data_IF_986942120733
#
_entry.id   IF_986942120733
#
_cell.length_a   1.000
_cell.length_b   1.000
_cell.length_c   1.000
_cell.angle_alpha   90.00
_cell.angle_beta   90.00
_cell.angle_gamma   90.00
#
_symmetry.space_group_name_H-M   'P 1'
#
loop_
_entity.id
_entity.type
_entity.pdbx_description
1 polymer ?
#
# COMPACT_ATOMS: atom_id res chain seq x y z
N UNK A 1 57.81 -3.29 -43.29
CA UNK A 1 57.07 -2.14 -42.62
C UNK A 1 55.86 -2.71 -42.25
N UNK A 2 55.65 -2.48 -41.19
CA UNK A 2 54.19 -3.30 -40.93
C UNK A 2 53.80 -2.13 -39.90
N UNK A 3 52.16 -1.67 -40.47
CA UNK A 3 51.28 -0.68 -39.66
C UNK A 3 50.30 -1.48 -39.10
N UNK A 4 50.76 -1.25 -37.21
CA UNK A 4 49.13 -1.77 -36.65
C UNK A 4 48.23 -0.73 -36.53
N UNK A 5 46.91 -1.64 -36.70
CA UNK A 5 45.45 -0.69 -36.85
C UNK A 5 45.10 -1.21 -35.32
N UNK A 6 44.63 0.19 -34.39
CA UNK A 6 43.98 0.22 -33.57
C UNK A 6 42.11 -0.40 -33.57
N UNK A 7 41.88 -0.99 -33.24
CA UNK A 7 40.25 -1.35 -32.73
C UNK A 7 40.21 -0.47 -31.72
N UNK A 8 38.93 0.73 -32.08
CA UNK A 8 38.10 1.29 -31.26
C UNK A 8 36.97 0.08 -30.60
N UNK A 9 37.01 -0.23 -29.43
CA UNK A 9 35.97 -0.89 -28.36
C UNK A 9 34.57 0.31 -28.50
N UNK A 10 33.87 0.19 -29.39
CA UNK A 10 32.37 0.73 -29.18
C UNK A 10 31.83 -0.02 -27.98
N UNK A 11 31.75 0.83 -26.92
CA UNK A 11 30.41 0.76 -26.49
C UNK A 11 29.17 0.45 -26.58
N UNK A 12 28.83 -0.98 -26.29
CA UNK A 12 27.07 -0.94 -26.55
C UNK A 12 26.77 -0.74 -25.24
N UNK A 13 26.51 0.54 -25.64
CA UNK A 13 25.44 0.80 -24.73
C UNK A 13 23.75 0.27 -24.70
N UNK A 14 23.69 -1.05 -24.37
CA UNK A 14 22.38 -2.05 -23.77
C UNK A 14 21.36 -1.14 -23.81
N UNK A 15 20.76 0.11 -24.83
CA UNK A 15 19.36 0.14 -24.19
C UNK A 15 18.38 -0.72 -23.57
N UNK A 16 17.91 -0.62 -22.32
CA UNK A 16 17.00 -1.32 -21.88
C UNK A 16 15.54 -1.98 -22.68
N UNK A 17 14.72 -2.99 -22.62
CA UNK A 17 13.65 -2.90 -23.71
C UNK A 17 12.94 -2.57 -22.88
N UNK A 18 11.88 -1.50 -24.30
CA UNK A 18 11.28 -0.57 -23.93
C UNK A 18 9.61 -1.45 -23.05
N UNK A 19 9.57 -2.07 -22.54
CA UNK A 19 8.66 -3.24 -21.91
C UNK A 19 8.50 -3.17 -20.44
N UNK A 20 9.76 -2.90 -20.12
CA UNK A 20 9.54 -2.71 -18.60
C UNK A 20 8.36 -1.78 -17.54
N UNK A 21 7.34 -2.79 -17.12
CA UNK A 21 6.71 -1.45 -16.37
C UNK A 21 7.16 -1.04 -15.42
N UNK A 22 6.88 0.41 -15.77
CA UNK A 22 7.60 1.84 -14.65
C UNK A 22 7.23 1.49 -13.59
N UNK A 23 8.08 1.30 -13.14
CA UNK A 23 7.50 1.28 -11.35
C UNK A 23 7.36 2.69 -11.39
N UNK A 24 5.98 3.27 -10.85
CA UNK A 24 5.95 4.81 -10.60
C UNK A 24 5.86 4.60 -9.00
N UNK A 25 7.41 4.60 -8.55
CA UNK A 25 7.56 4.61 -6.94
C UNK A 25 7.55 6.56 -6.67
N UNK A 26 5.77 6.54 -6.59
CA UNK A 26 5.78 8.02 -6.21
C UNK A 26 5.55 8.28 -4.51
N UNK A 27 6.41 9.18 -4.05
CA UNK A 27 6.16 9.92 -2.82
C UNK A 27 5.44 10.63 -2.21
N UNK A 28 4.44 9.89 -1.29
CA UNK A 28 3.35 11.26 -1.07
C UNK A 28 3.60 11.89 0.56
N UNK A 29 3.14 12.60 0.83
CA UNK A 29 2.69 13.03 2.33
C UNK A 29 1.17 12.99 3.03
N UNK A 30 1.86 12.17 3.96
CA UNK A 30 -0.21 12.22 4.61
C UNK A 30 -0.48 13.54 5.21
N UNK A 31 -1.47 13.41 4.87
CA UNK A 31 -2.60 14.45 5.21
C UNK A 31 -3.28 14.67 6.46
N UNK A 32 -4.26 13.43 6.11
CA UNK A 32 -5.56 12.43 7.30
C UNK A 32 -5.52 11.32 7.19
N UNK A 33 -5.94 10.30 8.23
CA UNK A 33 -6.91 9.40 7.97
C UNK A 33 -8.04 9.29 8.29
N UNK A 34 -9.05 8.97 7.50
CA UNK A 34 -10.13 9.23 7.20
C UNK A 34 -11.07 7.87 8.07
N UNK A 35 -10.37 6.90 7.66
CA UNK A 35 -10.91 5.51 8.29
C UNK A 35 -10.06 4.33 8.30
N UNK A 36 -9.89 3.20 8.70
CA UNK A 36 -8.92 2.33 9.11
C UNK A 36 -8.34 1.84 7.50
N UNK A 37 -8.95 1.90 6.32
CA UNK A 37 -8.72 1.34 5.13
C UNK A 37 -8.20 2.55 4.07
N UNK A 38 -8.62 4.23 4.34
CA UNK A 38 -9.03 5.13 3.43
C UNK A 38 -8.25 6.78 4.26
N UNK A 39 -7.37 7.06 3.30
CA UNK A 39 -6.42 7.63 4.10
C UNK A 39 -6.51 8.96 3.23
N UNK A 40 -6.00 10.21 3.32
CA UNK A 40 -5.55 11.20 2.54
C UNK A 40 -4.61 11.85 2.24
N UNK A 41 -3.95 11.72 1.07
CA UNK A 41 -2.41 11.75 0.90
C UNK A 41 -2.33 13.08 -0.18
N UNK A 42 -1.58 13.79 -0.07
CA UNK A 42 -0.61 14.98 -0.42
C UNK A 42 0.40 14.27 -1.93
N UNK A 43 -0.09 14.66 -2.85
CA UNK A 43 0.93 13.48 -3.98
C UNK A 43 1.08 14.41 -4.93
N UNK A 44 2.16 15.23 -5.33
CA UNK A 44 2.69 16.26 -6.86
C UNK A 44 1.97 17.89 -6.17
N UNK A 45 1.44 17.98 -5.01
CA UNK A 45 1.02 19.02 -4.38
C UNK A 45 -0.63 19.06 -4.42
N UNK A 46 -0.94 17.99 -5.03
CA UNK A 46 -2.71 17.44 -5.00
C UNK A 46 -2.97 16.47 -3.72
N UNK A 47 -4.13 17.21 -2.92
CA UNK A 47 -4.74 15.81 -1.87
C UNK A 47 -5.41 15.11 -2.93
N UNK A 48 -5.07 13.83 -2.07
CA UNK A 48 -5.77 12.89 -2.74
C UNK A 48 -5.99 11.90 -2.03
N UNK A 49 -7.86 11.03 -2.34
CA UNK A 49 -8.20 9.98 -1.59
C UNK A 49 -7.93 9.04 -1.93
N UNK A 50 -7.24 7.86 -1.21
CA UNK A 50 -6.76 7.02 -1.41
C UNK A 50 -7.28 5.60 -0.75
N UNK A 51 -7.77 4.67 -1.47
CA UNK A 51 -8.26 3.42 -0.53
C UNK A 51 -6.90 2.14 -0.42
N UNK A 52 -6.40 1.43 0.56
CA UNK A 52 -5.53 0.82 0.67
C UNK A 52 -5.98 -0.75 -0.07
N UNK A 53 -5.29 -0.89 -1.05
CA UNK A 53 -5.54 -2.03 -1.86
C UNK A 53 -5.30 -3.22 -0.80
N UNK A 54 -6.26 -4.36 -1.14
CA UNK A 54 -6.15 -5.59 -0.95
C UNK A 54 -6.44 -5.60 1.05
N UNK A 55 -6.92 -5.07 1.23
CA UNK A 55 -7.91 -4.57 2.82
C UNK A 55 -8.91 -4.88 2.82
N UNK A 56 -10.11 -4.65 3.82
CA UNK A 56 -10.84 -3.96 4.04
C UNK A 56 -10.83 -4.19 5.82
N UNK A 57 -11.67 -2.75 6.29
CA UNK A 57 -11.40 -2.64 7.83
C UNK A 57 -12.81 -2.73 8.49
N UNK A 58 -13.18 -3.13 9.13
CA UNK A 58 -14.82 -2.98 10.02
C UNK A 58 -15.06 -1.46 10.24
N UNK A 59 -16.30 -1.45 9.36
CA UNK A 59 -16.74 0.01 8.56
C UNK A 59 -17.08 1.08 10.05
N UNK A 60 -16.70 1.81 9.91
CA UNK A 60 -16.94 3.73 11.49
C UNK A 60 -17.82 4.57 10.80
N UNK A 61 -17.70 4.92 9.52
CA UNK A 61 -18.21 6.36 9.19
C UNK A 61 -19.31 6.00 7.83
N UNK A 62 -20.12 4.53 8.25
CA UNK A 62 -21.61 4.46 6.63
C UNK A 62 -22.36 5.27 7.38
N UNK A 63 -22.94 6.03 6.91
CA UNK A 63 -23.99 6.68 7.08
C UNK A 63 -25.65 6.51 7.60
N UNK A 64 -25.35 5.19 7.05
CA UNK A 64 -26.67 4.34 7.39
C UNK A 64 -26.33 2.80 8.30
N UNK A 65 -25.49 2.42 8.54
CA UNK A 65 -24.76 1.31 8.97
C UNK A 65 -24.66 1.72 10.74
N UNK A 66 -24.66 0.68 11.42
CA UNK A 66 -23.68 0.53 12.67
C UNK A 66 -22.25 0.49 12.48
N UNK A 67 -21.93 1.47 12.96
CA UNK A 67 -20.32 0.76 13.24
C UNK A 67 -20.25 -0.37 13.54
N UNK A 68 -19.38 -1.01 13.22
CA UNK A 68 -18.61 -2.45 13.11
C UNK A 68 -17.61 -2.55 14.64
N UNK A 69 -17.73 -3.71 14.59
CA UNK A 69 -17.10 -4.62 15.83
C UNK A 69 -15.41 -4.36 15.29
N UNK A 70 -14.60 -3.74 16.00
CA UNK A 70 -13.15 -3.07 16.15
C UNK A 70 -12.87 -2.47 14.60
N UNK A 71 -14.25 -1.73 14.42
CA UNK A 71 -13.53 -0.20 13.36
C UNK A 71 -12.77 1.21 14.14
N UNK A 72 -13.42 1.49 15.16
CA UNK A 72 -12.64 2.41 15.95
C UNK A 72 -10.84 2.25 16.52
N UNK A 73 -10.67 0.85 16.47
CA UNK A 73 -9.45 0.19 16.89
C UNK A 73 -8.57 0.37 16.00
N UNK A 74 -9.33 -0.11 14.65
CA UNK A 74 -8.33 -0.14 13.24
C UNK A 74 -7.79 1.24 12.76
N UNK A 75 -9.22 2.36 12.85
CA UNK A 75 -8.55 3.46 12.30
C UNK A 75 -7.68 4.53 13.50
N UNK A 76 -7.94 4.13 14.99
CA UNK A 76 -6.55 4.66 15.48
C UNK A 76 -5.34 4.14 15.18
N UNK A 77 -5.34 2.47 15.04
CA UNK A 77 -4.27 1.98 14.84
C UNK A 77 -3.29 2.69 13.55
N UNK A 78 -4.33 2.93 12.39
CA UNK A 78 -3.64 3.74 11.17
C UNK A 78 -3.32 5.07 11.57
N UNK A 79 -3.91 5.42 12.46
CA UNK A 79 -3.04 6.63 12.74
C UNK A 79 -2.03 7.27 13.80
N UNK A 80 -1.80 5.59 14.37
CA UNK A 80 -0.13 5.70 14.79
C UNK A 80 0.52 5.26 13.94
N UNK A 81 0.38 4.92 12.41
CA UNK A 81 1.17 4.39 11.74
C UNK A 81 1.45 5.43 10.65
N UNK A 82 0.59 6.52 10.23
CA UNK A 82 0.62 7.28 9.41
C UNK A 82 -0.02 8.90 10.04
N UNK A 83 1.21 8.93 10.80
CA UNK A 83 0.86 10.61 11.90
C UNK A 83 1.07 11.69 10.34
N UNK A 84 0.07 12.61 10.87
CA UNK A 84 0.15 13.31 9.71
C UNK A 84 1.63 14.23 9.40
N UNK A 85 2.37 14.53 7.86
CA UNK A 85 3.00 15.44 7.77
C UNK A 85 4.11 13.91 7.35
N UNK A 86 3.70 12.66 7.44
CA UNK A 86 4.86 12.10 7.32
C UNK A 86 4.82 11.44 6.01
N UNK A 87 5.99 11.35 5.84
CA UNK A 87 6.11 10.87 3.69
C UNK A 87 6.15 9.45 3.80
N UNK A 88 5.58 8.90 2.77
CA UNK A 88 5.62 7.50 2.72
C UNK A 88 5.21 7.57 1.42
N UNK A 89 5.98 5.97 0.81
CA UNK A 89 6.13 5.73 -0.78
C UNK A 89 4.95 5.12 -0.91
N UNK A 90 4.63 5.67 -2.25
CA UNK A 90 3.59 4.87 -2.57
C UNK A 90 3.26 3.80 -4.00
N UNK A 91 2.68 2.96 -4.29
CA UNK A 91 3.12 2.30 -5.73
C UNK A 91 1.45 1.63 -5.97
N UNK A 92 1.02 2.28 -7.20
CA UNK A 92 -0.01 1.59 -8.10
C UNK A 92 -0.77 0.34 -8.68
N UNK A 93 -1.35 -0.09 -8.21
CA UNK A 93 -1.25 -1.78 -9.32
C UNK A 93 -2.12 -1.86 -10.55
N UNK A 94 -2.59 -2.34 -11.38
CA UNK A 94 -2.87 -2.14 -12.54
C UNK A 94 -4.00 -1.14 -12.57
N UNK A 95 -5.55 -1.11 -11.99
CA UNK A 95 -6.22 -0.01 -11.81
C UNK A 95 -6.22 0.68 -10.76
N UNK A 96 -6.14 1.81 -11.24
CA UNK A 96 -5.35 2.88 -10.33
C UNK A 96 -6.61 3.32 -9.52
N UNK A 97 -7.82 3.25 -9.81
CA UNK A 97 -8.79 3.69 -9.15
C UNK A 97 -10.24 2.80 -8.70
N UNK A 98 -10.73 3.29 -7.96
CA UNK A 98 -12.32 2.45 -7.54
C UNK A 98 -13.80 3.62 -8.57
N UNK A 99 -14.73 3.05 -7.96
CA UNK A 99 -15.36 3.03 -8.71
C UNK A 99 -16.26 4.79 -7.89
N UNK A 100 -15.94 5.31 -6.75
CA UNK A 100 -16.02 6.00 -6.40
C UNK A 100 -14.77 7.31 -6.36
N UNK A 101 -13.74 7.27 -7.18
CA UNK A 101 -12.75 8.05 -7.52
C UNK A 101 -11.72 7.84 -7.13
N UNK A 102 -11.26 7.25 -5.80
CA UNK A 102 -10.32 7.12 -4.64
C UNK A 102 -8.98 6.41 -5.20
N UNK A 103 -7.93 6.77 -5.07
CA UNK A 103 -7.04 5.90 -5.86
C UNK A 103 -6.70 4.93 -4.84
N UNK A 104 -6.26 3.72 -5.64
CA UNK A 104 -6.03 2.49 -5.41
C UNK A 104 -4.48 2.37 -5.03
N UNK A 105 -4.23 2.20 -3.78
CA UNK A 105 -2.70 2.06 -3.68
C UNK A 105 -2.02 1.46 -2.54
N UNK A 106 -0.83 0.93 -2.52
CA UNK A 106 -0.01 -0.03 -1.76
C UNK A 106 0.66 1.11 -1.02
N UNK A 107 1.12 1.41 -0.02
CA UNK A 107 1.26 2.42 0.87
C UNK A 107 2.66 1.46 2.37
N UNK A 108 4.03 2.58 1.41
CA UNK A 108 5.24 2.04 2.37
C UNK A 108 5.59 2.74 3.50
N UNK A 109 5.45 2.68 4.62
CA UNK A 109 6.30 3.92 5.51
C UNK A 109 7.72 3.21 5.78
N UNK A 110 8.36 4.17 5.82
CA UNK A 110 9.99 3.54 6.68
C UNK A 110 9.79 3.64 7.81
N UNK A 111 11.00 2.52 8.04
CA UNK A 111 10.73 2.50 9.83
C UNK A 111 12.69 2.02 10.17
N UNK A 112 12.75 2.15 10.83
CA UNK A 112 14.46 1.89 11.62
C UNK A 112 14.75 0.59 11.04
N UNK A 113 13.61 -0.14 11.12
CA UNK A 113 14.06 -2.21 10.42
C UNK A 113 14.23 -1.94 8.74
N UNK A 114 13.99 -0.86 7.57
CA UNK A 114 13.60 -0.82 6.42
C UNK A 114 12.21 -0.29 6.36
N UNK A 115 11.69 -0.80 4.92
CA UNK A 115 10.10 -0.33 4.45
C UNK A 115 9.34 -1.22 4.94
N UNK A 116 8.33 -0.97 5.52
CA UNK A 116 6.87 -1.61 5.67
C UNK A 116 5.69 -1.39 5.08
N UNK A 117 5.09 -2.61 4.41
CA UNK A 117 3.94 -2.76 4.00
C UNK A 117 2.74 -2.50 4.58
N UNK A 118 2.23 -1.28 4.79
CA UNK A 118 1.44 -0.58 5.73
C UNK A 118 -0.02 -1.41 5.35
N UNK A 119 -0.36 -1.52 4.55
CA UNK A 119 -1.84 -2.55 3.39
C UNK A 119 -1.65 -4.16 4.96
N UNK A 120 0.01 -4.65 4.83
CA UNK A 120 0.15 -5.81 5.19
C UNK A 120 0.17 -5.78 6.76
N UNK A 121 1.15 -4.88 7.35
CA UNK A 121 0.70 -4.50 8.55
C UNK A 121 -0.38 -4.46 9.35
N UNK A 122 -1.85 -3.87 8.73
CA UNK A 122 -2.90 -3.38 9.23
C UNK A 122 -3.43 -5.03 9.11
N UNK A 123 -3.29 -5.68 8.73
CA UNK A 123 -3.92 -7.31 8.58
C UNK A 123 -3.41 -8.10 9.61
N UNK A 124 -1.56 -7.81 9.79
CA UNK A 124 -1.33 -8.87 10.48
C UNK A 124 -1.01 -7.96 12.13
N UNK A 125 -1.91 -7.23 11.97
CA UNK A 125 -2.19 -7.29 13.79
C UNK A 125 -3.32 -7.32 14.24
N UNK A 126 -4.21 -7.54 13.12
CA UNK A 126 -5.63 -7.83 13.34
C UNK A 126 -6.89 -6.93 12.92
N UNK A 127 -6.43 -5.74 12.29
CA UNK A 127 -6.90 -4.37 12.28
C UNK A 127 -8.12 -4.67 10.76
N UNK A 128 -7.31 -5.31 10.04
CA UNK A 128 -8.41 -5.47 8.86
C UNK A 128 -8.50 -7.10 8.07
N UNK A 129 -9.62 -7.15 7.37
CA UNK A 129 -9.68 -8.77 6.51
C UNK A 129 -9.01 -8.40 5.20
N UNK A 130 -8.33 -9.31 4.72
CA UNK A 130 -7.54 -9.55 2.97
C UNK A 130 -8.96 -8.92 2.40
N UNK A 131 -9.38 -8.14 1.31
CA UNK A 131 -9.88 -8.27 0.49
C UNK A 131 -9.64 -8.40 -1.09
N UNK A 132 -9.61 -9.29 -2.00
CA UNK A 132 -8.43 -9.54 -2.90
C UNK A 132 -9.93 -8.59 -4.01
N UNK A 133 -9.33 -7.90 -4.80
CA UNK A 133 -10.29 -7.38 -5.94
C UNK A 133 -9.27 -7.56 -7.51
N UNK A 134 -9.40 -8.22 -8.26
CA UNK A 134 -8.58 -8.39 -9.53
C UNK A 134 -8.83 -6.84 -10.36
N UNK A 135 -8.01 -6.11 -10.84
CA UNK A 135 -6.93 -6.90 -11.39
C UNK A 135 -5.41 -6.68 -10.45
N UNK A 136 -6.21 -5.62 -8.77
CA UNK A 136 -4.93 -5.33 -8.09
C UNK A 136 -4.54 -6.46 -7.25
N UNK A 137 -3.56 -6.91 -7.42
CA UNK A 137 -3.05 -8.54 -6.57
C UNK A 137 -1.85 -8.43 -6.21
N UNK A 138 -0.97 -7.74 -6.36
CA UNK A 138 0.43 -7.66 -6.65
C UNK A 138 1.23 -8.42 -5.47
N UNK A 139 0.47 -7.92 -4.09
CA UNK A 139 1.18 -7.98 -2.86
C UNK A 139 0.40 -8.86 -1.93
N UNK A 140 -1.35 -9.75 -2.86
CA UNK A 140 -1.80 -10.61 -2.37
C UNK A 140 -1.58 -11.91 -1.84
N UNK A 141 -0.50 -12.51 -2.13
CA UNK A 141 0.24 -13.57 -1.02
C UNK A 141 0.79 -13.09 0.30
N UNK A 142 1.19 -12.10 0.42
CA UNK A 142 1.71 -11.45 1.95
C UNK A 142 0.59 -10.63 2.59
N UNK A 143 -0.02 -10.28 2.06
CA UNK A 143 -1.63 -9.92 2.40
C UNK A 143 -1.99 -11.10 3.18
N UNK A 144 -2.38 -12.12 2.66
CA UNK A 144 -3.12 -13.52 3.00
C UNK A 144 -2.30 -14.10 3.57
N UNK A 145 -0.84 -14.08 3.79
CA UNK A 145 -0.17 -15.13 5.01
C UNK A 145 -0.37 -14.25 5.91
N UNK A 146 -0.56 -12.92 5.99
CA UNK A 146 -0.53 -12.30 7.40
C UNK A 146 -1.89 -11.93 7.79
N UNK A 147 -2.82 -12.27 7.26
CA UNK A 147 -4.12 -12.52 7.67
C UNK A 147 -4.14 -14.23 8.87
N UNK A 148 -3.72 -15.26 7.97
CA UNK A 148 -3.90 -16.08 8.76
C UNK A 148 -2.80 -16.08 10.01
N UNK A 149 -1.62 -15.66 9.92
CA UNK A 149 -0.69 -15.61 10.86
C UNK A 149 -1.81 -14.71 12.16
N UNK A 150 -2.47 -13.66 11.89
CA UNK A 150 -3.39 -12.67 12.59
C UNK A 150 -4.43 -13.71 13.35
N UNK A 151 -5.36 -14.46 12.33
CA UNK A 151 -5.88 -15.22 12.96
C UNK A 151 -5.47 -16.21 13.55
N UNK A 152 -4.56 -16.66 13.27
CA UNK A 152 -3.92 -18.23 14.43
C UNK A 152 -3.67 -18.03 15.60
N UNK A 153 -2.92 -16.50 15.72
CA UNK A 153 -2.50 -15.36 17.01
C UNK A 153 -3.83 -15.05 17.59
N UNK A 154 -5.02 -14.86 17.25
CA UNK A 154 -6.16 -14.38 18.39
C UNK A 154 -6.38 -12.62 18.13
N UNK A 155 -5.77 -11.82 16.73
CA UNK A 155 -5.38 -10.88 17.44
C UNK A 155 -6.38 -9.68 16.48
N UNK A 156 -5.99 -8.93 17.45
CA UNK A 156 -7.58 -7.53 17.09
C UNK A 156 -8.67 -8.65 16.71
N UNK A 157 -9.49 -8.31 16.07
CA UNK A 157 -10.75 -8.40 15.34
C UNK A 157 -10.87 -9.87 15.26
N UNK A 158 -10.19 -10.54 15.05
CA UNK A 158 -10.19 -12.20 15.26
C UNK A 158 -10.27 -13.17 16.66
N UNK A 159 -9.54 -11.83 17.55
CA UNK A 159 -10.16 -12.09 19.19
C UNK A 159 -11.68 -11.72 19.62
N UNK A 160 -11.88 -10.40 19.39
CA UNK A 160 -12.83 -9.57 19.48
C UNK A 160 -14.27 -9.39 18.97
N UNK A 161 -14.30 -10.09 17.96
CA UNK A 161 -15.52 -10.34 16.99
C UNK A 161 -15.71 -11.21 16.81
N UNK A 162 -17.36 -11.40 17.16
CA UNK A 162 -17.84 -12.96 16.69
C UNK A 162 -18.31 -13.06 15.55
#
# INVERSE_FOLDING_TARGET
LLIAGCGVNSHDVSTPPPDSPIEHVDTAVVEEVVDGDTIRLRIDGSTETVRLIAIDTPETKHPTKRVECFGPEASSFLETLLVTDTTVRVERDVEPRDAYGRLLLYVFLRTDAGEMLVNREVVLRGFARPLMIEPNTRYQQQIVAAAFDAQRHARGLWKHCK
#
